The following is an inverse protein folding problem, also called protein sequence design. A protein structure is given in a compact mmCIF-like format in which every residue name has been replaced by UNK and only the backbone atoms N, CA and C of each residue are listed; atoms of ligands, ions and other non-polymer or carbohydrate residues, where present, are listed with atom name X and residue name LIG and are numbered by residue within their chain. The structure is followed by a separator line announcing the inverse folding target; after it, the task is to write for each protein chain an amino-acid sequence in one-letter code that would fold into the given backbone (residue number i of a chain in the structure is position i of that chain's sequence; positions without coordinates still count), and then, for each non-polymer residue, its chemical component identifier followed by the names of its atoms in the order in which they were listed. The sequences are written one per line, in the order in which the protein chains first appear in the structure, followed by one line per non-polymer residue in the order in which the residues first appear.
data_IF_592415398262
#
_entry.id   IF_592415398262
#
_cell.length_a   1.000
_cell.length_b   1.000
_cell.length_c   1.000
_cell.angle_alpha   90.00
_cell.angle_beta   90.00
_cell.angle_gamma   90.00
#
_symmetry.space_group_name_H-M   'P 1'
#
loop_
_entity.id
_entity.type
_entity.pdbx_description
1 polymer ?
#
# COMPACT_ATOMS: atom_id res chain seq x y z
N UNK A 1 31.55 -7.53 -26.01
CA UNK A 1 30.43 -6.67 -25.76
C UNK A 1 29.44 -7.82 -25.17
N UNK A 2 29.40 -8.21 -24.06
CA UNK A 2 28.12 -9.50 -23.89
C UNK A 2 26.93 -9.15 -23.41
N UNK A 3 25.95 -9.47 -23.86
CA UNK A 3 24.47 -8.60 -23.96
C UNK A 3 24.56 -9.26 -22.09
N UNK A 4 24.71 -8.77 -21.46
CA UNK A 4 23.55 -9.15 -19.86
C UNK A 4 22.13 -9.14 -20.08
N UNK A 5 21.86 -10.52 -20.35
CA UNK A 5 20.40 -11.11 -19.89
C UNK A 5 19.89 -10.81 -18.90
N UNK A 6 19.13 -10.21 -17.81
CA UNK A 6 18.98 -9.91 -16.60
C UNK A 6 17.96 -11.60 -16.69
N UNK A 7 18.31 -11.96 -15.19
CA UNK A 7 17.75 -13.17 -14.85
C UNK A 7 16.24 -12.92 -14.91
N UNK A 8 15.61 -14.00 -15.31
CA UNK A 8 13.92 -13.96 -15.58
C UNK A 8 13.14 -13.73 -13.85
N UNK A 9 14.07 -14.24 -12.92
CA UNK A 9 13.12 -14.04 -11.77
C UNK A 9 13.02 -12.39 -10.76
N UNK A 10 14.02 -11.31 -11.75
CA UNK A 10 14.53 -10.29 -11.11
C UNK A 10 13.22 -9.09 -11.15
N UNK A 11 12.79 -9.06 -12.27
CA UNK A 11 11.45 -8.43 -12.10
C UNK A 11 10.44 -8.93 -11.27
N UNK A 12 10.18 -10.12 -11.06
CA UNK A 12 9.35 -10.72 -9.69
C UNK A 12 10.21 -10.05 -8.50
N UNK A 13 11.10 -10.22 -7.99
CA UNK A 13 12.01 -10.03 -6.93
C UNK A 13 11.70 -8.72 -6.85
N UNK A 14 12.11 -7.51 -7.61
CA UNK A 14 11.58 -5.66 -7.61
C UNK A 14 10.18 -5.27 -7.45
N UNK A 15 9.63 -6.03 -8.10
CA UNK A 15 7.64 -6.14 -7.87
C UNK A 15 7.58 -6.27 -6.46
N UNK A 16 7.70 -7.69 -6.07
CA UNK A 16 7.67 -7.71 -4.13
C UNK A 16 8.31 -6.71 -3.59
N UNK A 17 9.50 -6.09 -3.37
CA UNK A 17 10.37 -5.45 -2.68
C UNK A 17 9.46 -4.07 -3.28
N UNK A 18 9.47 -3.74 -4.12
CA UNK A 18 8.09 -2.33 -4.39
C UNK A 18 6.80 -2.20 -3.83
N UNK A 19 6.18 -3.73 -3.55
CA UNK A 19 5.28 -3.65 -3.27
C UNK A 19 4.94 -3.72 -1.57
N UNK A 20 6.20 -4.48 -1.02
CA UNK A 20 6.93 -4.32 0.50
C UNK A 20 6.91 -2.67 1.12
N UNK A 21 7.65 -2.06 0.20
CA UNK A 21 8.01 -0.80 0.58
C UNK A 21 6.24 0.16 0.37
N UNK A 22 5.85 0.06 -0.43
CA UNK A 22 4.69 0.70 -0.69
C UNK A 22 3.57 0.33 0.77
N UNK A 23 3.78 -1.01 1.39
CA UNK A 23 2.91 -1.20 2.29
C UNK A 23 3.31 -0.87 3.81
N UNK A 24 4.81 -0.68 3.93
CA UNK A 24 5.57 -0.36 5.18
C UNK A 24 5.31 1.56 4.81
N UNK A 25 5.03 2.01 3.67
CA UNK A 25 4.68 3.59 3.59
C UNK A 25 3.31 3.84 3.81
N UNK A 26 2.57 2.71 3.76
CA UNK A 26 0.98 2.79 3.94
C UNK A 26 0.37 2.99 5.15
N UNK A 27 1.18 2.17 6.04
CA UNK A 27 1.37 1.68 7.26
C UNK A 27 1.86 2.98 8.20
N UNK A 28 2.89 3.64 7.25
CA UNK A 28 3.41 4.97 7.89
C UNK A 28 2.77 5.73 8.15
N UNK A 29 1.78 6.11 6.90
CA UNK A 29 0.70 6.97 6.28
C UNK A 29 -0.31 6.81 7.39
N UNK A 30 -0.91 5.54 7.71
CA UNK A 30 -2.18 5.23 8.23
C UNK A 30 -1.76 5.70 10.06
N UNK A 31 -0.28 5.40 10.17
CA UNK A 31 0.18 5.32 11.69
C UNK A 31 0.24 7.45 11.87
N UNK A 32 0.90 7.66 11.14
CA UNK A 32 0.45 9.13 11.48
C UNK A 32 -0.71 10.17 11.21
N UNK A 33 -1.50 9.68 10.45
CA UNK A 33 -3.38 10.01 10.54
C UNK A 33 -3.41 9.78 12.13
N UNK A 34 -3.53 8.55 12.61
CA UNK A 34 -3.79 8.15 13.51
C UNK A 34 -3.39 9.25 15.35
N UNK A 35 -1.94 9.42 14.78
CA UNK A 35 -0.95 10.40 15.64
C UNK A 35 -1.63 11.64 15.93
N UNK A 36 -2.10 12.34 14.44
CA UNK A 36 -2.36 13.56 13.87
C UNK A 36 -4.11 13.38 14.68
N UNK A 37 -4.95 12.32 14.70
CA UNK A 37 -6.15 12.59 14.90
C UNK A 37 -6.43 12.09 16.27
N UNK A 38 -5.50 11.47 16.98
CA UNK A 38 -6.05 11.19 18.03
C UNK A 38 -6.44 9.81 18.57
N UNK A 39 -6.87 9.11 17.38
CA UNK A 39 -7.48 8.13 16.76
C UNK A 39 -6.64 6.90 17.31
N UNK A 40 -7.14 6.10 18.35
CA UNK A 40 -6.90 5.07 18.90
C UNK A 40 -4.99 4.51 19.00
N UNK A 41 -4.51 4.89 19.55
CA UNK A 41 -2.50 4.72 19.91
C UNK A 41 -2.40 3.53 21.06
N UNK A 42 -2.61 2.20 20.74
CA UNK A 42 -1.96 1.99 21.43
C UNK A 42 -0.55 1.81 21.42
N UNK A 43 0.41 2.21 22.73
CA UNK A 43 1.55 2.96 22.74
C UNK A 43 2.84 1.49 23.28
N UNK A 44 2.13 0.35 23.78
CA UNK A 44 2.86 -0.85 23.80
C UNK A 44 1.79 -1.71 23.60
N UNK A 45 1.11 -2.71 22.50
CA UNK A 45 0.63 -3.52 22.24
C UNK A 45 1.17 -4.40 22.55
N UNK A 46 0.99 -5.88 22.93
CA UNK A 46 1.29 -7.01 23.54
C UNK A 46 2.04 -8.07 21.79
N UNK A 47 2.47 -8.74 22.16
CA UNK A 47 2.85 -9.77 20.82
C UNK A 47 1.52 -10.51 19.93
N UNK A 48 0.49 -10.64 21.29
CA UNK A 48 -0.82 -11.19 20.70
C UNK A 48 -1.61 -10.43 19.92
N UNK A 49 -1.48 -9.14 20.08
CA UNK A 49 -2.35 -8.06 19.95
C UNK A 49 -2.24 -7.80 18.15
N UNK A 50 -3.02 -7.75 17.56
CA UNK A 50 -3.67 -7.76 16.53
C UNK A 50 -2.38 -6.28 15.55
N UNK A 51 -2.41 -5.03 16.72
CA UNK A 51 -1.61 -4.08 16.20
C UNK A 51 0.11 -4.30 16.37
N UNK A 52 0.58 -5.58 16.94
CA UNK A 52 1.55 -5.68 16.63
C UNK A 52 2.20 -6.19 15.23
N UNK A 53 0.80 -7.34 14.70
CA UNK A 53 1.29 -7.57 13.96
C UNK A 53 0.47 -6.84 12.17
N UNK A 54 -0.13 -5.63 12.60
CA UNK A 54 -0.40 -4.88 11.33
C UNK A 54 0.89 -4.60 10.44
N UNK A 55 2.23 -4.13 11.23
CA UNK A 55 3.32 -3.62 10.15
C UNK A 55 3.32 -4.69 9.38
N UNK A 56 3.99 -6.13 9.56
CA UNK A 56 4.38 -7.33 9.28
C UNK A 56 3.21 -7.64 8.52
N UNK A 57 2.37 -7.54 8.48
CA UNK A 57 0.87 -8.22 7.98
C UNK A 57 0.90 -7.66 6.38
N UNK A 58 0.61 -5.75 6.66
CA UNK A 58 0.40 -5.11 5.10
C UNK A 58 1.55 -5.28 4.48
N UNK A 59 3.00 -4.92 4.99
CA UNK A 59 3.87 -5.44 4.23
C UNK A 59 3.90 -6.33 3.16
N UNK A 60 3.57 -7.64 4.07
CA UNK A 60 3.33 -9.18 3.40
C UNK A 60 2.55 -8.88 2.67
N UNK A 61 1.35 -8.36 2.84
CA UNK A 61 0.11 -8.59 2.27
C UNK A 61 0.43 -7.72 1.02
N UNK A 62 1.02 -6.43 0.94
CA UNK A 62 1.40 -5.03 0.03
C UNK A 62 2.47 -6.05 -1.52
N UNK A 63 3.65 -6.81 -0.93
CA UNK A 63 3.84 -7.38 -1.93
C UNK A 63 4.25 -8.66 -2.48
N UNK A 64 2.98 -9.17 -1.63
CA UNK A 64 2.36 -10.26 -2.56
C UNK A 64 1.24 -9.31 -3.86
N UNK A 65 0.54 -8.81 -3.19
CA UNK A 65 -0.11 -8.17 -3.75
C UNK A 65 0.63 -7.53 -5.58
N UNK A 66 1.25 -6.86 -5.02
CA UNK A 66 2.64 -5.80 -5.55
C UNK A 66 2.64 -6.70 -7.27
N UNK A 67 3.45 -8.15 -6.16
CA UNK A 67 3.59 -9.67 -7.32
C UNK A 67 2.90 -10.07 -8.03
N UNK A 68 1.50 -9.90 -7.25
CA UNK A 68 0.44 -10.83 -8.36
C UNK A 68 -0.26 -9.36 -9.32
N UNK A 69 -0.41 -8.18 -8.90
CA UNK A 69 -0.56 -7.41 -9.66
C UNK A 69 0.42 -7.16 -11.19
N UNK A 70 1.55 -7.61 -10.85
CA UNK A 70 2.39 -7.56 -12.12
C UNK A 70 2.24 -8.62 -12.45
N UNK A 71 2.37 -9.58 -12.21
CA UNK A 71 2.56 -11.31 -12.65
C UNK A 71 1.37 -11.95 -13.45
N UNK A 72 0.22 -11.15 -13.11
CA UNK A 72 -1.08 -11.62 -13.61
C UNK A 72 -1.44 -10.70 -15.11
N UNK A 73 -1.24 -9.84 -15.34
CA UNK A 73 -1.18 -9.37 -16.97
C UNK A 73 0.19 -10.01 -17.88
N UNK A 74 1.02 -9.57 -16.89
CA UNK A 74 2.38 -9.85 -18.02
C UNK A 74 2.05 -11.41 -17.80
N UNK A 75 1.96 -12.22 -17.69
CA UNK A 75 1.53 -13.72 -17.64
C UNK A 75 0.19 -14.20 -19.21
N UNK A 76 -0.77 -13.31 -18.55
CA UNK A 76 -2.15 -13.39 -19.87
C UNK A 76 -1.24 -12.85 -21.07
N UNK A 77 -0.65 -11.63 -21.20
CA UNK A 77 0.10 -11.15 -22.48
C UNK A 77 0.90 -11.93 -22.99
N UNK A 78 1.38 -12.86 -22.57
CA UNK A 78 2.84 -12.97 -22.67
C UNK A 78 2.37 -13.89 -24.55
N UNK A 79 1.44 -14.09 -24.88
CA UNK A 79 0.81 -14.57 -26.22
C UNK A 79 0.73 -13.77 -27.36
N UNK A 80 0.14 -12.46 -26.53
CA UNK A 80 0.01 -11.36 -27.46
C UNK A 80 0.97 -10.56 -28.42
N UNK A 81 1.00 -10.17 -29.48
CA UNK A 81 1.97 -10.03 -30.72
C UNK A 81 1.33 -8.76 -30.45
N UNK A 82 0.91 -7.82 -29.89
CA UNK A 82 0.91 -6.77 -29.59
C UNK A 82 2.01 -6.02 -28.63
N UNK A 83 3.35 -5.98 -28.83
CA UNK A 83 4.44 -5.85 -27.82
C UNK A 83 4.34 -4.26 -27.26
N UNK A 84 3.45 -3.04 -27.31
CA UNK A 84 3.26 -2.23 -26.67
C UNK A 84 2.61 -2.54 -25.41
N UNK A 85 1.33 -3.21 -25.28
CA UNK A 85 0.27 -4.11 -24.46
C UNK A 85 1.34 -4.36 -23.61
N UNK A 86 1.93 -5.41 -23.99
CA UNK A 86 2.76 -6.52 -22.82
C UNK A 86 3.49 -5.59 -22.31
N UNK A 87 4.21 -4.10 -22.17
CA UNK A 87 5.45 -3.15 -21.71
C UNK A 87 4.22 -2.18 -20.86
N UNK A 88 3.35 -1.81 -21.05
CA UNK A 88 2.46 -0.67 -20.31
C UNK A 88 1.49 -1.70 -19.27
N UNK A 89 0.84 -2.35 -19.81
CA UNK A 89 -0.80 -2.78 -18.97
C UNK A 89 0.24 -3.31 -17.27
N UNK A 90 1.31 -4.45 -17.60
CA UNK A 90 1.79 -5.11 -15.90
C UNK A 90 2.40 -3.39 -15.34
N UNK A 91 3.14 -2.84 -15.50
CA UNK A 91 3.20 -1.70 -14.29
C UNK A 91 2.29 -0.63 -13.99
N UNK A 92 1.53 -0.76 -15.45
CA UNK A 92 0.19 0.28 -15.02
C UNK A 92 -0.86 -0.49 -13.49
N UNK A 93 -1.02 -1.49 -14.11
CA UNK A 93 -1.70 -2.19 -12.94
C UNK A 93 -0.97 -2.14 -11.79
N UNK A 94 0.26 -2.70 -11.65
CA UNK A 94 0.71 -2.45 -10.79
C UNK A 94 0.93 -1.01 -9.94
N UNK A 95 1.13 0.10 -10.63
CA UNK A 95 0.99 0.94 -9.86
C UNK A 95 -0.31 1.32 -9.54
N UNK A 96 -1.31 1.06 -9.81
CA UNK A 96 -3.15 1.21 -9.26
C UNK A 96 -3.26 0.66 -8.38
N UNK A 97 -2.90 -0.75 -8.47
CA UNK A 97 -2.74 -2.05 -7.36
C UNK A 97 -2.33 -1.30 -6.44
N UNK A 98 -0.91 -0.67 -5.99
CA UNK A 98 -0.42 -0.17 -4.84
C UNK A 98 -1.48 1.09 -4.51
N UNK A 99 -1.47 1.74 -5.23
CA UNK A 99 -1.99 3.59 -5.09
C UNK A 99 -3.36 2.98 -4.44
N UNK A 100 -4.14 2.30 -4.78
CA UNK A 100 -5.80 1.70 -4.39
C UNK A 100 -5.26 0.85 -2.61
N UNK A 101 -4.29 0.15 -2.92
CA UNK A 101 -4.26 -0.56 -1.64
C UNK A 101 -3.73 0.74 -0.69
N UNK A 102 -2.95 1.79 -1.24
CA UNK A 102 -2.43 2.55 0.25
C UNK A 102 -3.63 3.45 0.42
N UNK A 103 -4.36 3.70 -0.17
CA UNK A 103 -6.08 4.71 -0.57
C UNK A 103 -7.33 3.90 0.79
N UNK A 104 -6.93 2.42 0.49
CA UNK A 104 -7.78 1.84 0.97
C UNK A 104 -7.26 1.43 2.82
N UNK A 105 -6.03 1.03 3.08
CA UNK A 105 -5.47 1.15 4.11
C UNK A 105 -5.30 1.97 4.60
N UNK A 106 -5.86 3.28 4.09
CA UNK A 106 -5.46 4.66 4.76
C UNK A 106 -7.01 5.32 5.21
N UNK A 107 -7.82 4.88 4.48
CA UNK A 107 -9.21 5.24 4.74
C UNK A 107 -9.98 4.34 5.77
N UNK A 108 -9.63 3.03 6.38
CA UNK A 108 -10.13 1.84 6.97
C UNK A 108 -9.61 2.13 7.89
N UNK A 109 -7.90 2.36 7.73
CA UNK A 109 -7.04 2.10 9.03
C UNK A 109 -6.58 3.10 10.14
N UNK A 110 -6.40 3.87 9.08
CA UNK A 110 -5.85 5.06 9.21
C UNK A 110 -6.79 6.31 9.76
N UNK A 111 -7.86 6.45 9.49
CA UNK A 111 -8.72 7.83 9.81
C UNK A 111 -10.38 6.98 9.35
N UNK A 112 -10.65 6.14 10.39
CA UNK A 112 -11.65 5.17 10.39
C UNK A 112 -12.92 6.66 10.73
N UNK A 113 -14.18 6.36 10.26
CA UNK A 113 -14.99 7.14 10.19
C UNK A 113 -15.44 7.05 11.76
N UNK A 114 -16.26 8.21 12.19
CA UNK A 114 -16.79 7.80 13.62
C UNK A 114 -15.94 7.39 15.00
N UNK A 115 -14.63 6.97 14.99
CA UNK A 115 -14.21 6.66 15.89
C UNK A 115 -13.41 7.69 16.88
N UNK A 116 -13.91 7.88 18.15
CA UNK A 116 -13.75 9.26 18.84
C UNK A 116 -12.62 10.03 18.12
N UNK A 117 -12.96 11.30 17.81
CA UNK A 117 -12.10 12.41 18.17
C UNK A 117 -11.59 12.52 19.42
N UNK A 118 -10.60 11.72 20.47
CA UNK A 118 -10.30 12.43 22.01
C UNK A 118 -10.03 13.75 21.82
N UNK A 119 -10.90 14.38 22.87
CA UNK A 119 -10.51 15.75 22.72
C UNK A 119 -9.05 16.60 22.38
N UNK A 120 -8.39 15.61 22.55
CA UNK A 120 -6.98 16.32 21.69
C UNK A 120 -6.73 16.30 20.96
N UNK A 121 -6.89 16.08 20.06
CA UNK A 121 -7.22 15.50 18.39
C UNK A 121 -7.27 16.73 17.51
N UNK A 122 -6.16 16.65 16.42
CA UNK A 122 -5.92 17.99 15.52
C UNK A 122 -6.78 18.20 14.12
N UNK A 123 -7.94 17.02 14.18
CA UNK A 123 -8.51 16.17 13.28
C UNK A 123 -9.82 16.83 13.44
N UNK A 124 -10.62 17.49 11.88
CA UNK A 124 -12.11 17.81 11.89
C UNK A 124 -12.93 16.36 12.04
N UNK A 125 -14.41 16.78 12.22
CA UNK A 125 -14.86 15.89 12.68
C UNK A 125 -15.28 14.35 11.42
N UNK A 126 -14.52 14.64 10.59
CA UNK A 126 -14.37 14.00 9.45
C UNK A 126 -13.11 12.86 9.60
N UNK A 127 -12.50 13.05 10.83
CA UNK A 127 -11.31 12.03 11.23
C UNK A 127 -10.06 12.44 10.25
N UNK A 128 -10.19 13.26 9.19
CA UNK A 128 -9.28 13.58 8.16
C UNK A 128 -7.98 14.80 8.62
N UNK A 129 -6.82 14.04 8.58
CA UNK A 129 -5.63 14.91 8.83
C UNK A 129 -5.85 16.07 7.91
N UNK A 130 -5.07 17.83 8.44
CA UNK A 130 -5.37 18.54 7.73
C UNK A 130 -3.86 18.89 6.43
N UNK A 131 -3.37 17.65 6.62
CA UNK A 131 -2.02 17.60 5.70
C UNK A 131 -2.32 16.14 4.23
N UNK A 132 -3.66 15.85 4.49
CA UNK A 132 -4.29 14.82 3.49
C UNK A 132 -4.71 16.02 2.73
N UNK A 133 -4.45 15.53 1.19
CA UNK A 133 -5.15 16.05 0.09
C UNK A 133 -6.14 16.15 -0.10
N UNK A 134 -6.93 17.30 0.06
CA UNK A 134 -8.68 17.05 -0.03
C UNK A 134 -9.34 16.47 -1.52
N UNK A 135 -8.47 16.44 -2.38
CA UNK A 135 -8.76 15.63 -3.61
C UNK A 135 -8.69 14.24 -4.12
N UNK A 136 -8.15 13.65 -3.12
CA UNK A 136 -7.77 12.30 -2.49
C UNK A 136 -9.20 11.61 -1.88
N UNK A 137 -9.79 10.26 -1.85
CA UNK A 137 -10.77 9.60 -1.15
C UNK A 137 -10.46 9.65 0.45
N UNK A 138 -11.47 9.73 1.67
CA UNK A 138 -11.36 9.90 2.58
C UNK A 138 -11.90 8.70 3.38
#
# INVERSE_FOLDING_TARGET
MERQTNPPWMAGCLTLLAGALAGYGAYWLSRAARRTCAVILREHPSLFDLWTWEAPLTVVAAGFTGLAAWALPAGMLRHQKRRYLNRLIPPAVFLAALIALTLVHFAWLGTPLGVGNDTNGNCPLDNVPPWWPGWLPT
#
